data_IF_174427774152
#
_entry.id   IF_174427774152
#
_cell.length_a   1.000
_cell.length_b   1.000
_cell.length_c   1.000
_cell.angle_alpha   90.00
_cell.angle_beta   90.00
_cell.angle_gamma   90.00
#
_symmetry.space_group_name_H-M   'P 1'
#
loop_
_entity.id
_entity.type
_entity.pdbx_description
1 polymer ?
#
# COMPACT_ATOMS: atom_id res chain seq x y z
N UNK A 1 -18.97 -9.23 -2.05
CA UNK A 1 -18.29 -7.70 -2.76
C UNK A 1 -18.88 -6.92 -1.52
N UNK A 2 -17.36 -6.15 -1.30
CA UNK A 2 -17.10 -5.25 -0.77
C UNK A 2 -17.93 -4.10 -1.44
N UNK A 3 -18.48 -2.82 -0.79
CA UNK A 3 -19.06 -1.63 -1.07
C UNK A 3 -18.53 -0.73 -1.18
N UNK A 4 -18.28 0.57 -1.39
CA UNK A 4 -17.86 1.90 -1.02
C UNK A 4 -18.30 2.35 0.09
N UNK A 5 -17.04 3.08 1.05
CA UNK A 5 -16.91 3.68 1.88
C UNK A 5 -18.87 4.55 2.18
N UNK A 6 -18.38 5.42 1.12
CA UNK A 6 -19.74 6.16 0.65
C UNK A 6 -19.92 6.25 -0.82
N UNK A 7 -21.33 6.55 -1.55
CA UNK A 7 -21.47 6.80 -3.31
C UNK A 7 -21.71 8.27 -3.08
N UNK A 8 -22.13 8.13 -4.62
CA UNK A 8 -22.62 9.41 -4.60
C UNK A 8 -22.18 11.08 -4.10
N UNK A 9 -21.06 11.02 -3.97
CA UNK A 9 -20.57 12.54 -3.19
C UNK A 9 -18.90 12.48 -3.25
N UNK A 10 -18.86 14.00 -2.96
CA UNK A 10 -17.34 14.33 -3.28
C UNK A 10 -16.87 14.54 -2.21
N UNK A 11 -15.56 14.41 -2.51
CA UNK A 11 -14.53 15.11 -1.26
C UNK A 11 -14.23 16.97 -1.88
N UNK A 12 -14.77 17.31 -0.65
CA UNK A 12 -14.01 19.21 -1.14
C UNK A 12 -12.66 19.59 -0.07
N UNK A 13 -12.79 19.05 1.41
CA UNK A 13 -11.64 19.51 2.35
C UNK A 13 -11.42 18.19 2.96
N UNK A 14 -10.38 18.38 3.65
CA UNK A 14 -9.39 17.45 4.69
C UNK A 14 -10.53 17.76 5.61
N UNK A 15 -11.65 18.14 6.29
CA UNK A 15 -12.45 18.09 6.83
C UNK A 15 -14.02 17.20 7.00
N UNK A 16 -14.22 17.48 5.08
CA UNK A 16 -15.14 16.39 4.85
C UNK A 16 -14.08 15.09 4.61
N UNK A 17 -12.93 14.96 4.47
CA UNK A 17 -12.46 13.43 4.92
C UNK A 17 -12.49 13.05 5.90
N UNK A 18 -12.02 13.64 7.12
CA UNK A 18 -12.29 13.74 8.64
C UNK A 18 -13.04 12.86 8.91
N UNK A 19 -14.98 13.20 8.24
CA UNK A 19 -15.95 13.30 8.55
C UNK A 19 -16.26 12.02 8.33
N UNK A 20 -16.01 11.28 6.87
CA UNK A 20 -16.12 10.11 6.67
C UNK A 20 -15.03 8.78 6.94
N UNK A 21 -13.84 9.33 7.59
CA UNK A 21 -12.74 8.11 8.60
C UNK A 21 -13.30 8.27 10.04
N UNK A 22 -14.01 9.69 10.77
CA UNK A 22 -14.80 9.53 12.01
C UNK A 22 -15.96 8.28 11.83
N UNK A 23 -16.40 8.31 10.93
CA UNK A 23 -17.87 7.42 10.67
C UNK A 23 -17.05 6.49 10.55
N UNK A 24 -16.25 5.94 9.72
CA UNK A 24 -15.60 4.77 10.04
C UNK A 24 -14.89 3.71 10.71
N UNK A 25 -14.27 4.69 11.61
CA UNK A 25 -13.80 4.49 13.40
C UNK A 25 -15.06 4.23 13.78
N UNK A 26 -16.57 4.83 13.89
CA UNK A 26 -17.05 4.53 14.47
C UNK A 26 -18.22 3.47 14.15
N UNK A 27 -17.33 2.73 13.56
CA UNK A 27 -18.18 1.38 12.57
C UNK A 27 -19.30 1.95 11.71
N UNK A 28 -19.70 3.13 11.57
CA UNK A 28 -20.74 3.69 10.68
C UNK A 28 -20.81 3.27 9.49
N UNK A 29 -19.86 3.13 8.76
CA UNK A 29 -19.67 3.15 7.44
C UNK A 29 -18.71 1.89 7.31
N UNK A 30 -18.42 1.14 6.13
CA UNK A 30 -17.24 0.12 5.86
C UNK A 30 -15.85 0.53 5.86
N UNK A 31 -15.04 -0.06 6.58
CA UNK A 31 -13.95 0.07 6.27
C UNK A 31 -13.35 -1.10 5.38
N UNK A 32 -12.59 -0.83 3.94
CA UNK A 32 -12.71 -1.45 3.31
C UNK A 32 -11.08 -2.84 3.88
N UNK A 33 -11.03 -3.51 3.67
CA UNK A 33 -10.15 -4.86 4.96
C UNK A 33 -9.42 -5.44 4.13
N UNK A 34 -9.40 -5.56 2.47
CA UNK A 34 -8.72 -6.49 1.61
C UNK A 34 -8.83 -5.55 0.17
N UNK A 35 -7.93 -6.03 -1.06
CA UNK A 35 -8.22 -5.51 -2.15
C UNK A 35 -8.97 -5.74 -2.84
N UNK A 36 -9.44 -5.29 -3.45
CA UNK A 36 -10.85 -5.30 -4.66
C UNK A 36 -10.63 -6.45 -5.63
N UNK A 37 -11.58 -7.28 -5.54
CA UNK A 37 -11.58 -8.09 -6.59
C UNK A 37 -11.88 -7.56 -8.38
N UNK A 38 -12.34 -8.20 -9.31
CA UNK A 38 -12.02 -8.13 -10.47
C UNK A 38 -13.52 -7.29 -10.62
N UNK A 39 -14.43 -7.73 -10.32
CA UNK A 39 -15.65 -7.17 -9.94
C UNK A 39 -15.82 -5.81 -9.66
N UNK A 40 -15.38 -5.69 -8.18
CA UNK A 40 -15.40 -4.59 -7.24
C UNK A 40 -14.54 -3.39 -7.72
N UNK A 41 -13.74 -3.92 -8.76
CA UNK A 41 -12.94 -2.85 -9.16
C UNK A 41 -13.44 -2.13 -10.62
N UNK A 42 -14.10 -3.24 -11.34
CA UNK A 42 -14.55 -2.78 -12.91
C UNK A 42 -15.98 -1.87 -12.33
N UNK A 43 -17.00 -2.27 -10.99
CA UNK A 43 -18.01 -1.31 -10.17
C UNK A 43 -17.66 0.03 -9.66
N UNK A 44 -16.14 0.65 -9.76
CA UNK A 44 -16.03 1.58 -9.73
C UNK A 44 -16.01 2.81 -10.26
N UNK A 45 -16.90 4.14 -9.74
CA UNK A 45 -17.60 5.31 -10.70
C UNK A 45 -17.45 6.39 -9.77
N UNK A 46 -17.72 7.65 -10.58
CA UNK A 46 -17.60 8.48 -9.58
C UNK A 46 -18.65 8.54 -8.54
N UNK A 47 -18.27 9.29 -7.85
CA UNK A 47 -18.85 9.61 -6.42
C UNK A 47 -18.54 8.49 -5.55
N UNK A 48 -17.89 7.31 -5.90
CA UNK A 48 -17.10 6.30 -4.87
C UNK A 48 -16.42 7.02 -3.97
N UNK A 49 -16.64 6.60 -2.89
CA UNK A 49 -15.28 6.73 -1.56
C UNK A 49 -15.16 5.73 -0.93
N UNK A 50 -13.54 4.97 -0.79
CA UNK A 50 -13.09 4.32 0.13
C UNK A 50 -12.59 4.36 0.91
N UNK A 51 -12.34 4.18 1.93
CA UNK A 51 -11.18 4.17 2.89
C UNK A 51 -10.90 2.68 3.49
N UNK A 52 -9.65 2.74 4.08
CA UNK A 52 -8.92 1.63 4.12
C UNK A 52 -7.53 1.87 5.40
N UNK A 53 -7.29 0.83 5.91
CA UNK A 53 -6.17 1.38 7.24
C UNK A 53 -5.15 0.72 6.22
N UNK A 54 -4.13 1.60 6.46
CA UNK A 54 -2.63 0.88 5.70
C UNK A 54 -2.04 -0.39 6.98
N UNK A 55 -1.92 -1.47 6.06
CA UNK A 55 -1.08 -2.65 6.63
C UNK A 55 0.43 -1.99 7.35
N UNK A 56 -0.01 -1.88 8.69
CA UNK A 56 1.53 -1.64 9.57
C UNK A 56 2.57 -3.03 9.03
N UNK A 57 3.65 -2.76 9.06
CA UNK A 57 4.98 -3.72 9.06
C UNK A 57 5.25 -5.03 9.94
N UNK A 58 4.38 -5.06 10.96
CA UNK A 58 4.21 -5.94 12.21
C UNK A 58 2.51 -6.72 12.25
N UNK A 59 1.89 -6.67 11.20
CA UNK A 59 0.36 -7.32 11.32
C UNK A 59 0.89 -8.08 9.89
N UNK A 60 0.99 -9.41 10.69
CA UNK A 60 1.04 -10.84 10.50
C UNK A 60 1.20 -10.88 9.36
N UNK A 61 2.16 -11.86 8.52
CA UNK A 61 2.71 -11.82 7.31
C UNK A 61 1.33 -12.70 6.01
N UNK A 62 0.40 -12.90 7.02
CA UNK A 62 -0.68 -13.81 6.83
C UNK A 62 -2.14 -13.06 6.01
N UNK A 63 -2.07 -11.55 7.05
CA UNK A 63 -2.81 -10.70 6.67
C UNK A 63 -3.11 -10.49 5.22
N UNK A 64 -4.69 -9.81 4.87
CA UNK A 64 -4.69 -9.74 3.44
C UNK A 64 -4.88 -8.44 3.15
N UNK A 65 -4.30 -7.58 4.08
CA UNK A 65 -4.52 -5.99 4.11
C UNK A 65 -3.87 -5.26 2.60
N UNK A 66 -4.00 -3.97 2.84
CA UNK A 66 -3.90 -3.02 1.81
C UNK A 66 -2.51 -2.54 2.25
N UNK A 67 -1.45 -2.24 1.47
CA UNK A 67 -0.88 -1.75 1.28
C UNK A 67 -0.21 -0.41 0.47
N UNK A 68 -1.00 -0.83 -0.99
CA UNK A 68 -1.30 0.84 -1.72
C UNK A 68 -2.50 0.33 -2.18
N UNK A 69 -3.55 1.07 -2.50
CA UNK A 69 -4.87 0.99 -3.54
C UNK A 69 -3.99 1.01 -4.54
N UNK A 70 -5.19 0.01 -4.80
CA UNK A 70 -4.84 -0.83 -6.87
C UNK A 70 -6.58 -0.91 -7.27
N UNK A 71 -6.80 -0.07 -8.29
CA UNK A 71 -8.06 -0.34 -9.24
C UNK A 71 -8.13 -0.86 -10.47
N UNK A 72 -6.59 -1.16 -11.17
CA UNK A 72 -6.68 -1.35 -12.39
C UNK A 72 -6.36 -0.50 -13.93
N UNK A 73 -6.80 0.70 -13.37
CA UNK A 73 -7.09 1.69 -13.96
C UNK A 73 -5.76 2.27 -14.31
N UNK A 74 -5.53 2.68 -15.82
CA UNK A 74 -3.75 3.41 -16.00
C UNK A 74 -4.12 5.38 -15.55
N UNK A 75 -3.13 5.69 -15.03
CA UNK A 75 -3.42 7.29 -14.19
C UNK A 75 -2.17 7.94 -15.18
N UNK A 76 -2.59 9.07 -15.19
CA UNK A 76 -1.29 9.97 -15.02
C UNK A 76 -0.59 10.57 -14.24
N UNK A 77 0.40 11.48 -14.15
CA UNK A 77 1.42 11.92 -13.19
C UNK A 77 0.39 12.29 -11.86
N UNK A 78 0.94 12.33 -10.58
CA UNK A 78 -0.12 12.90 -9.62
C UNK A 78 0.16 14.10 -9.65
N UNK A 79 -0.93 15.23 -8.88
CA UNK A 79 -0.94 16.26 -8.83
C UNK A 79 -0.91 16.57 -7.27
N UNK A 80 -0.61 17.57 -7.19
CA UNK A 80 -1.17 18.13 -5.77
C UNK A 80 -1.88 19.55 -5.16
N UNK A 81 -2.90 19.07 -4.16
CA UNK A 81 -3.65 20.24 -3.77
C UNK A 81 -3.65 20.12 -2.53
N UNK A 82 -3.18 20.73 -1.96
CA UNK A 82 -3.23 20.92 -0.50
C UNK A 82 -2.76 20.11 0.47
N UNK A 83 -3.89 18.94 0.93
CA UNK A 83 -3.38 17.89 1.56
C UNK A 83 -3.26 16.61 0.44
N UNK A 84 -4.24 16.85 -0.42
CA UNK A 84 -4.78 16.01 -1.32
C UNK A 84 -3.77 15.44 -2.62
N UNK A 85 -3.75 14.14 -3.43
CA UNK A 85 -3.22 13.54 -4.82
C UNK A 85 -4.31 13.51 -5.25
N UNK A 86 -4.03 14.15 -6.60
CA UNK A 86 -4.82 13.78 -7.83
C UNK A 86 -4.09 12.84 -9.11
N UNK A 87 -5.11 11.92 -9.27
CA UNK A 87 -5.06 11.54 -10.74
C UNK A 87 -5.91 11.28 -11.48
N UNK A 88 -5.71 11.60 -12.68
CA UNK A 88 -6.83 11.21 -13.84
C UNK A 88 -6.13 10.12 -14.50
N UNK A 89 -7.42 9.48 -14.82
CA UNK A 89 -7.60 8.71 -16.17
C UNK A 89 -6.68 8.95 -17.27
N UNK A 90 -6.09 7.55 -17.85
CA UNK A 90 -5.94 7.69 -18.83
C UNK A 90 -6.33 6.98 -19.96
N UNK A 91 -6.45 7.05 -21.29
CA UNK A 91 -6.78 5.83 -21.96
C UNK A 91 -5.74 4.79 -22.06
N UNK A 92 -6.20 3.95 -21.77
CA UNK A 92 -4.99 2.39 -21.92
C UNK A 92 -4.44 2.45 -23.17
N UNK A 93 -5.12 2.65 -24.78
CA UNK A 93 -4.51 2.81 -25.91
C UNK A 93 -3.89 3.48 -25.96
N UNK A 94 -4.20 4.80 -25.91
CA UNK A 94 -3.34 5.79 -26.10
C UNK A 94 -2.64 6.82 -24.32
N UNK A 95 -1.56 5.92 -24.53
CA UNK A 95 -1.00 6.81 -22.69
C UNK A 95 -0.67 8.09 -23.41
N UNK A 96 0.13 8.68 -23.85
CA UNK A 96 1.10 9.40 -24.60
C UNK A 96 0.22 10.63 -24.21
N UNK A 97 -1.30 10.75 -24.68
CA UNK A 97 -2.35 12.20 -24.42
C UNK A 97 -2.47 12.59 -23.23
N UNK A 98 -2.05 13.46 -23.22
CA UNK A 98 -2.79 14.23 -21.79
C UNK A 98 -4.14 14.67 -21.51
N UNK A 99 -5.16 14.63 -20.84
CA UNK A 99 -6.54 14.83 -20.75
C UNK A 99 -6.25 16.51 -20.64
N UNK A 100 -7.42 17.30 -21.08
CA UNK A 100 -7.33 18.81 -21.07
C UNK A 100 -7.25 19.49 -19.26
N UNK A 101 -7.79 18.73 -18.24
CA UNK A 101 -7.81 18.69 -17.41
C UNK A 101 -6.53 19.12 -16.69
N UNK A 102 -5.03 18.00 -16.69
CA UNK A 102 -4.23 17.94 -16.60
C UNK A 102 -3.16 19.02 -17.25
N UNK A 103 -3.69 19.08 -18.43
CA UNK A 103 -3.05 21.11 -18.96
C UNK A 103 -3.09 22.10 -18.31
N UNK A 104 -4.75 22.17 -17.56
CA UNK A 104 -4.82 23.17 -16.75
C UNK A 104 -4.34 23.29 -15.56
N UNK A 105 -3.91 22.62 -14.94
CA UNK A 105 -2.93 22.36 -13.62
C UNK A 105 -1.46 21.83 -13.87
N UNK A 106 -1.32 22.66 -14.88
CA UNK A 106 0.53 22.98 -15.53
C UNK A 106 1.24 21.99 -15.77
N UNK A 107 0.44 20.57 -17.21
CA UNK A 107 1.20 19.89 -17.28
C UNK A 107 1.69 20.39 -18.67
N UNK A 108 3.34 20.60 -18.97
CA UNK A 108 3.46 21.10 -20.04
C UNK A 108 3.67 19.92 -21.08
N UNK A 109 3.17 19.98 -22.26
CA UNK A 109 2.97 19.14 -23.03
C UNK A 109 4.69 18.92 -24.43
N UNK A 110 5.68 18.09 -23.37
CA UNK A 110 6.67 18.31 -24.01
C UNK A 110 6.65 16.85 -25.31
N UNK A 111 6.20 17.18 -26.72
CA UNK A 111 5.88 16.52 -27.61
C UNK A 111 4.99 16.61 -28.32
N UNK A 112 4.29 17.68 -29.14
CA UNK A 112 3.15 17.11 -30.13
C UNK A 112 3.43 16.25 -31.03
N UNK A 113 2.86 15.07 -30.71
CA UNK A 113 2.71 14.04 -32.09
C UNK A 113 1.93 14.32 -33.22
N UNK A 114 2.04 14.84 -34.49
CA UNK A 114 0.96 14.91 -35.40
C UNK A 114 -0.65 13.61 -35.60
N UNK A 115 -0.09 12.95 -34.53
CA UNK A 115 -1.30 11.70 -34.54
C UNK A 115 -2.16 12.21 -33.05
N UNK A 116 -2.17 13.77 -32.55
CA UNK A 116 -2.74 13.98 -31.43
C UNK A 116 -3.96 14.55 -32.19
N UNK A 117 -4.66 13.86 -32.60
CA UNK A 117 -6.43 13.87 -32.15
C UNK A 117 -6.52 14.35 -30.55
N UNK A 118 -7.21 15.70 -30.86
CA UNK A 118 -7.45 16.33 -29.59
C UNK A 118 -8.97 15.54 -29.14
N UNK A 119 -8.92 14.95 -27.86
CA UNK A 119 -10.10 14.40 -27.12
C UNK A 119 -11.32 15.34 -27.34
N UNK A 120 -12.33 14.94 -27.88
CA UNK A 120 -13.70 15.16 -27.24
C UNK A 120 -14.02 16.04 -26.49
N UNK A 121 -14.09 17.11 -26.02
CA UNK A 121 -14.35 17.80 -24.95
C UNK A 121 -15.69 16.90 -23.81
N UNK A 122 -16.67 15.94 -24.27
CA UNK A 122 -17.19 15.16 -23.36
C UNK A 122 -16.65 14.01 -22.98
N UNK A 123 -15.50 13.54 -23.86
CA UNK A 123 -14.91 12.45 -23.44
C UNK A 123 -13.32 12.60 -21.90
N UNK A 124 -13.15 13.70 -21.77
CA UNK A 124 -12.03 14.63 -20.79
C UNK A 124 -13.56 14.87 -19.67
N UNK A 125 -14.40 15.09 -19.70
CA UNK A 125 -15.48 15.42 -19.00
C UNK A 125 -15.85 13.60 -18.33
N UNK A 126 -15.95 12.84 -18.72
CA UNK A 126 -16.34 11.46 -18.63
C UNK A 126 -15.07 10.41 -17.88
N UNK A 127 -13.44 11.41 -17.92
CA UNK A 127 -12.58 11.07 -17.67
C UNK A 127 -12.68 10.75 -16.20
N UNK A 128 -12.46 9.47 -15.07
CA UNK A 128 -12.67 9.12 -13.92
C UNK A 128 -10.91 9.90 -13.52
N UNK A 129 -11.35 10.77 -12.33
CA UNK A 129 -10.09 11.75 -11.62
C UNK A 129 -10.02 10.51 -10.36
N UNK A 130 -8.93 10.12 -10.02
CA UNK A 130 -8.66 9.64 -8.25
C UNK A 130 -8.18 10.82 -7.75
N UNK A 131 -8.77 10.98 -6.75
CA UNK A 131 -8.56 11.82 -5.53
C UNK A 131 -8.02 11.24 -4.00
N UNK A 132 -6.94 11.44 -3.44
CA UNK A 132 -6.76 10.67 -2.33
C UNK A 132 -6.33 11.34 -1.38
N UNK A 133 -6.19 11.20 -0.13
CA UNK A 133 -6.24 11.32 1.35
C UNK A 133 -5.55 10.56 2.56
N UNK A 134 -4.33 10.93 2.64
CA UNK A 134 -3.25 9.96 3.53
C UNK A 134 -3.68 10.51 5.16
N UNK A 135 -4.18 10.07 6.35
CA UNK A 135 -3.69 10.34 7.69
C UNK A 135 -3.45 9.29 8.74
N UNK A 136 -2.52 10.15 9.92
CA UNK A 136 -2.40 9.24 10.86
C UNK A 136 -3.35 9.47 11.97
N UNK A 137 -3.93 8.00 12.53
CA UNK A 137 -5.12 8.18 13.62
C UNK A 137 -4.43 7.52 14.89
N UNK A 138 -4.31 8.51 15.73
CA UNK A 138 -4.15 8.04 17.25
C UNK A 138 -5.00 6.92 17.91
N UNK A 139 -4.78 5.64 17.93
CA UNK A 139 -5.25 4.52 18.62
C UNK A 139 -4.80 4.73 19.57
N UNK A 140 -5.74 4.53 21.12
CA UNK A 140 -5.13 4.88 22.07
C UNK A 140 -4.40 3.15 22.92
N UNK A 141 -5.39 2.11 22.07
CA UNK A 141 -4.98 0.95 22.55
C UNK A 141 -3.72 0.38 21.79
N UNK A 142 -3.86 0.57 20.31
CA UNK A 142 -3.05 -0.18 19.25
C UNK A 142 -2.34 1.03 18.19
N UNK A 143 -1.77 1.98 19.18
CA UNK A 143 -1.18 3.47 18.67
C UNK A 143 -0.97 3.66 17.32
N UNK A 144 -0.47 4.37 16.68
CA UNK A 144 -0.55 5.01 15.50
C UNK A 144 -0.68 4.72 14.06
N UNK A 145 -1.73 4.36 13.38
CA UNK A 145 -2.71 4.03 12.70
C UNK A 145 -2.50 4.51 11.52
N UNK A 146 -2.26 4.40 10.44
CA UNK A 146 -2.02 5.28 8.93
C UNK A 146 -3.77 4.63 8.23
N UNK A 147 -4.33 5.55 7.83
CA UNK A 147 -5.70 5.15 7.34
C UNK A 147 -5.41 6.11 6.14
N UNK A 148 -6.35 5.39 4.83
CA UNK A 148 -6.37 6.19 3.36
C UNK A 148 -7.85 6.74 3.28
N UNK A 149 -8.20 7.23 2.31
CA UNK A 149 -9.07 7.70 1.64
C UNK A 149 -8.85 7.79 0.53
N UNK A 150 -9.79 7.01 -0.95
CA UNK A 150 -9.24 7.06 -2.12
C UNK A 150 -11.19 7.29 -2.68
N UNK A 151 -11.50 8.65 -3.16
CA UNK A 151 -12.54 9.08 -3.82
C UNK A 151 -12.10 9.43 -5.32
N UNK A 152 -13.51 9.05 -5.92
CA UNK A 152 -13.52 8.73 -7.00
C UNK A 152 -14.26 10.19 -7.82
N UNK A 153 -14.25 11.15 -8.84
CA UNK A 153 -15.37 11.87 -9.71
C UNK A 153 -15.18 12.01 -10.74
N UNK A 154 -16.10 11.88 -12.11
CA UNK A 154 -15.62 12.64 -13.38
C UNK A 154 -16.34 13.99 -13.39
N UNK A 155 -15.64 14.89 -14.11
CA UNK A 155 -15.64 16.45 -13.92
C UNK A 155 -16.77 16.72 -14.66
N UNK A 156 -17.32 16.09 -15.15
CA UNK A 156 -18.86 16.02 -16.13
C UNK A 156 -20.07 16.10 -15.12
N UNK A 157 -19.33 15.07 -14.11
CA UNK A 157 -20.67 14.68 -13.06
C UNK A 157 -20.41 15.56 -11.29
N UNK A 158 -19.23 16.44 -11.75
CA UNK A 158 -19.33 17.36 -10.25
C UNK A 158 -20.32 17.92 -9.52
N UNK A 159 -20.85 18.57 -10.33
CA UNK A 159 -22.33 19.01 -9.85
C UNK A 159 -23.52 18.44 -9.23
N UNK A 160 -23.90 16.68 -10.04
CA UNK A 160 -24.72 15.99 -9.51
C UNK A 160 -24.25 15.38 -8.46
N UNK A 161 -23.10 15.04 -7.59
CA UNK A 161 -22.35 14.82 -7.03
C UNK A 161 -22.87 15.39 -5.24
N UNK A 162 -23.63 14.93 -4.66
CA UNK A 162 -23.44 15.86 -2.85
C UNK A 162 -22.45 15.64 -2.56
N UNK A 163 -22.35 15.55 -1.08
CA UNK A 163 -21.32 15.86 -0.19
C UNK A 163 -21.54 15.59 1.16
N UNK A 164 -20.31 15.60 2.04
CA UNK A 164 -20.57 15.23 3.17
C UNK A 164 -21.79 15.68 4.06
N UNK A 165 -22.19 17.15 3.90
CA UNK A 165 -23.36 18.02 4.15
C UNK A 165 -24.69 17.15 3.99
N UNK A 166 -24.66 16.52 2.85
CA UNK A 166 -25.85 15.99 2.02
C UNK A 166 -26.62 14.55 3.21
N UNK A 167 -25.65 14.07 4.23
CA UNK A 167 -25.88 13.15 4.76
C UNK A 167 -25.77 13.30 6.43
N UNK A 168 -26.92 13.40 6.85
CA UNK A 168 -27.37 14.06 7.94
C UNK A 168 -26.01 13.46 9.21
N UNK A 169 -26.05 12.59 9.18
CA UNK A 169 -25.29 11.42 9.98
C UNK A 169 -23.66 11.79 10.31
N UNK A 170 -23.79 12.01 8.81
CA UNK A 170 -22.41 12.84 8.78
C UNK A 170 -21.73 14.44 9.53
N UNK A 171 -22.84 14.82 8.07
CA UNK A 171 -22.76 16.04 8.64
C UNK A 171 -22.75 16.72 10.22
N UNK A 172 -23.14 15.81 11.46
CA UNK A 172 -23.11 16.02 12.27
C UNK A 172 -22.25 15.57 13.28
N UNK A 173 -20.61 15.00 12.66
CA UNK A 173 -19.91 14.14 13.21
C UNK A 173 -18.87 15.02 14.27
N UNK A 174 -19.19 15.08 15.67
CA UNK A 174 -18.45 15.52 16.08
C UNK A 174 -16.67 15.21 16.01
N UNK A 175 -15.62 16.12 15.55
CA UNK A 175 -14.33 15.56 14.97
C UNK A 175 -13.57 16.01 15.87
N UNK A 176 -13.10 15.34 16.95
CA UNK A 176 -11.98 15.54 17.90
C UNK A 176 -10.63 16.27 17.50
N UNK A 177 -10.25 17.61 17.86
CA UNK A 177 -9.08 18.05 17.41
C UNK A 177 -7.80 17.23 17.66
N UNK A 178 -6.68 17.39 16.81
CA UNK A 178 -5.74 16.78 16.51
C UNK A 178 -5.48 15.14 16.47
N UNK A 179 -6.85 14.48 16.56
CA UNK A 179 -6.87 13.27 16.34
C UNK A 179 -6.70 12.60 15.09
N UNK A 180 -6.71 13.56 14.09
CA UNK A 180 -6.52 13.37 12.10
C UNK A 180 -4.95 14.27 11.70
N UNK A 181 -4.43 13.56 11.63
CA UNK A 181 -3.15 14.56 11.11
C UNK A 181 -2.88 13.91 9.67
N UNK A 182 -2.55 14.81 8.63
CA UNK A 182 -2.35 14.88 7.72
C UNK A 182 -0.72 13.90 7.52
N UNK A 183 -0.46 12.83 6.61
CA UNK A 183 0.38 12.22 6.28
C UNK A 183 1.35 12.71 5.32
N UNK A 184 1.26 13.94 5.10
CA UNK A 184 1.85 14.78 4.03
C UNK A 184 2.47 16.00 4.95
N UNK A 185 1.94 16.26 6.20
CA UNK A 185 2.66 17.09 6.42
C UNK A 185 4.15 16.86 7.24
N UNK A 186 5.06 17.94 6.33
CA UNK A 186 6.34 17.65 6.78
C UNK A 186 6.90 17.35 8.42
N UNK A 187 6.25 18.10 9.12
CA UNK A 187 6.60 18.36 10.61
C UNK A 187 5.88 17.07 11.58
N UNK A 188 4.77 16.03 10.59
CA UNK A 188 4.63 14.74 11.12
C UNK A 188 5.52 13.64 11.09
N UNK A 189 6.15 13.93 9.81
CA UNK A 189 7.52 12.76 8.97
C UNK A 189 8.19 12.60 10.22
N UNK A 190 8.70 13.10 11.07
CA UNK A 190 10.02 12.95 11.97
C UNK A 190 9.44 12.12 13.28
N UNK A 191 7.98 12.92 13.52
CA UNK A 191 7.64 11.73 14.95
C UNK A 191 7.32 10.26 14.59
N UNK A 192 6.61 10.22 13.23
CA UNK A 192 6.41 9.03 12.82
C UNK A 192 7.64 7.75 12.50
N UNK A 193 8.92 8.46 12.12
CA UNK A 193 9.72 7.60 11.80
C UNK A 193 10.77 7.05 13.28
N UNK A 194 10.55 8.26 14.33
CA UNK A 194 10.66 7.02 15.40
C UNK A 194 9.66 6.74 16.34
N UNK A 195 8.54 7.05 16.03
CA UNK A 195 7.48 6.18 16.81
C UNK A 195 7.26 4.77 15.91
N UNK A 196 7.41 4.47 14.30
CA UNK A 196 7.20 3.46 14.10
C UNK A 196 8.62 2.52 14.72
N UNK A 197 9.99 3.43 14.29
CA UNK A 197 11.01 2.42 15.13
C UNK A 197 10.45 1.62 16.19
N UNK A 198 10.55 2.65 17.33
CA UNK A 198 9.68 2.39 18.85
C UNK A 198 8.87 1.35 19.09
N UNK A 199 7.78 1.29 18.36
CA UNK A 199 6.68 0.58 17.90
C UNK A 199 7.41 -1.23 17.56
N UNK A 200 8.08 -1.03 16.51
CA UNK A 200 9.09 -2.31 16.04
C UNK A 200 9.73 -2.88 17.45
N UNK A 201 10.44 -1.88 17.90
CA UNK A 201 11.63 -1.86 19.32
C UNK A 201 10.13 -2.84 20.27
N UNK A 202 9.56 -2.05 20.97
CA UNK A 202 8.42 -2.84 21.82
C UNK A 202 8.07 -4.23 21.78
N UNK A 203 7.42 -4.22 19.98
CA UNK A 203 7.07 -5.81 19.60
C UNK A 203 7.95 -6.73 19.67
N UNK A 204 9.08 -6.60 19.22
CA UNK A 204 10.22 -7.47 19.17
C UNK A 204 10.57 -7.68 20.77
N UNK A 205 10.64 -6.63 22.02
CA UNK A 205 10.91 -7.35 22.84
C UNK A 205 9.94 -8.07 23.64
N UNK A 206 8.85 -8.34 22.96
CA UNK A 206 7.08 -9.08 23.28
C UNK A 206 7.29 -10.59 22.90
N UNK A 207 8.16 -10.21 21.68
CA UNK A 207 8.29 -11.67 20.81
C UNK A 207 9.29 -12.48 21.50
N UNK A 208 10.50 -11.73 21.72
CA UNK A 208 12.03 -12.42 22.80
C UNK A 208 11.41 -12.80 24.02
N UNK A 209 10.38 -12.72 24.42
CA UNK A 209 10.49 -13.07 26.17
C UNK A 209 10.95 -14.18 26.12
N UNK A 210 11.61 -14.33 27.44
CA UNK A 210 12.10 -15.90 27.64
C UNK A 210 11.02 -16.45 28.64
N UNK A 211 10.73 -17.84 27.70
CA UNK A 211 9.48 -18.68 28.66
C UNK A 211 10.23 -18.64 30.28
N UNK A 212 9.33 -18.25 30.98
CA UNK A 212 9.74 -18.16 32.52
C UNK A 212 9.21 -19.70 32.75
N UNK A 213 9.89 -20.84 32.84
CA UNK A 213 9.97 -22.10 33.00
C UNK A 213 9.66 -22.20 34.36
N UNK A 214 8.82 -21.90 34.92
CA UNK A 214 8.54 -22.13 36.58
C UNK A 214 8.99 -23.39 37.06
N UNK A 215 10.47 -23.26 37.57
CA UNK A 215 10.95 -24.68 38.18
C UNK A 215 10.12 -25.23 39.71
N UNK A 216 9.53 -26.44 38.77
CA UNK A 216 9.26 -27.61 40.23
C UNK A 216 9.79 -28.32 40.44
N UNK A 217 11.28 -28.85 40.57
CA UNK A 217 12.10 -29.67 40.49
C UNK A 217 11.44 -30.72 41.54
N UNK A 218 11.57 -32.02 40.81
CA UNK A 218 11.01 -32.96 41.98
C UNK A 218 11.72 -34.07 42.12
N UNK A 219 12.47 -34.28 42.78
CA UNK A 219 13.14 -35.71 42.14
C UNK A 219 12.45 -36.90 42.87
N UNK A 220 12.00 -37.90 41.74
CA UNK A 220 11.57 -38.94 42.02
C UNK A 220 12.97 -40.24 41.09
N UNK A 221 13.53 -40.55 41.82
CA UNK A 221 14.27 -41.82 41.56
C UNK A 221 13.64 -42.91 41.35
N UNK A 222 13.59 -43.47 39.60
CA UNK A 222 13.11 -44.45 39.04
C UNK A 222 14.76 -45.22 38.37
N UNK A 223 15.00 -45.80 38.99
CA UNK A 223 16.05 -47.05 38.78
C UNK A 223 15.25 -48.02 37.31
N UNK A 224 16.32 -47.91 36.25
CA UNK A 224 15.93 -48.69 35.06
C UNK A 224 17.38 -50.31 35.19
N UNK A 225 17.24 -51.05 34.72
CA UNK A 225 18.08 -52.13 34.74
C UNK A 225 19.54 -51.44 33.99
N UNK A 226 20.63 -52.04 34.08
CA UNK A 226 22.02 -52.15 33.27
C UNK A 226 21.88 -52.85 32.15
N UNK A 227 21.89 -52.46 30.85
CA UNK A 227 22.34 -53.75 29.42
C UNK A 227 23.34 -52.83 28.94
N UNK A 228 24.10 -53.92 28.61
CA UNK A 228 24.99 -54.14 28.40
C UNK A 228 25.73 -53.42 27.13
N UNK A 229 27.22 -52.66 26.75
CA UNK A 229 27.37 -52.01 25.32
C UNK A 229 27.91 -52.91 24.39
N UNK A 230 28.10 -53.25 23.47
CA UNK A 230 29.15 -53.74 22.59
C UNK A 230 29.71 -52.49 21.85
N UNK A 231 31.65 -52.09 22.05
CA UNK A 231 31.93 -51.48 21.64
C UNK A 231 32.03 -50.95 19.50
N UNK A 232 32.63 -50.10 19.21
CA UNK A 232 32.07 -49.20 18.02
C UNK A 232 32.94 -49.52 16.79
N UNK A 233 31.79 -49.99 15.99
CA UNK A 233 32.38 -48.85 14.50
C UNK A 233 32.33 -48.29 14.38
N UNK A 234 33.90 -47.78 13.39
CA UNK A 234 34.03 -46.56 12.97
C UNK A 234 33.17 -46.47 11.74
N UNK A 235 32.54 -45.38 11.13
CA UNK A 235 32.29 -44.92 10.25
C UNK A 235 32.13 -43.37 10.08
N UNK A 236 33.11 -42.82 8.87
CA UNK A 236 32.98 -41.28 8.69
C UNK A 236 32.27 -40.53 8.02
N UNK A 237 31.43 -39.39 8.77
CA UNK A 237 31.13 -38.15 7.84
C UNK A 237 31.18 -37.35 8.80
N UNK A 238 31.95 -35.84 8.87
CA UNK A 238 31.57 -34.39 9.46
C UNK A 238 30.41 -33.99 8.78
N UNK A 239 28.89 -33.66 9.25
CA UNK A 239 28.36 -32.65 9.29
C UNK A 239 29.30 -31.50 9.06
N UNK A 240 28.65 -30.40 7.77
CA UNK A 240 29.68 -29.06 8.22
C UNK A 240 28.76 -27.84 8.57
N UNK A 241 28.97 -27.54 10.13
CA UNK A 241 28.17 -25.92 10.52
C UNK A 241 28.50 -24.82 9.31
N UNK A 242 27.09 -23.89 9.02
CA UNK A 242 27.06 -23.25 8.52
C UNK A 242 27.83 -22.32 8.35
N UNK A 243 29.07 -22.01 7.68
CA UNK A 243 30.38 -21.35 7.76
C UNK A 243 30.25 -20.61 5.80
N UNK A 244 29.91 -19.63 6.28
CA UNK A 244 30.14 -18.56 5.03
C UNK A 244 31.62 -18.73 4.31
N UNK A 245 31.09 -18.50 2.89
CA UNK A 245 32.47 -19.53 2.00
C UNK A 245 33.47 -18.11 1.94
N UNK A 246 34.69 -18.36 1.36
CA UNK A 246 35.48 -17.49 2.15
C UNK A 246 35.58 -16.91 -0.12
N UNK A 247 36.14 -15.67 -0.08
CA UNK A 247 35.93 -14.89 -1.15
C UNK A 247 36.89 -15.91 -2.42
N UNK A 248 38.25 -16.57 -2.31
CA UNK A 248 38.28 -17.14 -3.37
C UNK A 248 38.11 -18.00 -4.15
N UNK A 249 36.58 -18.81 -3.73
CA UNK A 249 35.99 -19.59 -4.12
C UNK A 249 34.93 -19.05 -5.29
N UNK A 250 34.82 -17.98 -5.40
CA UNK A 250 34.00 -17.63 -6.67
C UNK A 250 34.53 -17.42 -8.17
N UNK A 251 35.68 -17.25 -8.54
CA UNK A 251 36.68 -16.76 -9.45
C UNK A 251 37.05 -17.42 -10.49
N UNK A 252 36.91 -18.83 -10.28
CA UNK A 252 37.20 -19.83 -10.99
C UNK A 252 36.22 -20.51 -11.88
N UNK A 253 35.03 -20.45 -11.36
CA UNK A 253 33.63 -20.87 -12.37
C UNK A 253 32.53 -20.18 -12.83
N UNK A 254 33.02 -20.10 -14.06
CA UNK A 254 31.72 -19.12 -14.95
C UNK A 254 30.44 -19.59 -14.87
N UNK A 255 29.39 -19.29 -14.78
CA UNK A 255 27.77 -19.49 -14.55
C UNK A 255 27.56 -19.95 -16.32
N UNK A 256 26.86 -21.04 -15.68
CA UNK A 256 26.63 -21.33 -17.50
C UNK A 256 25.36 -20.31 -17.98
N UNK A 257 25.89 -19.71 -19.35
CA UNK A 257 25.10 -18.63 -19.91
C UNK A 257 23.81 -19.85 -20.13
N UNK A 258 22.31 -18.86 -19.67
CA UNK A 258 21.70 -19.11 -19.86
C UNK A 258 21.45 -18.91 -21.50
N UNK A 259 21.20 -19.49 -22.44
CA UNK A 259 20.92 -19.25 -23.79
C UNK A 259 19.55 -17.85 -23.50
N UNK A 260 20.41 -16.38 -24.06
CA UNK A 260 19.58 -15.73 -24.20
C UNK A 260 18.77 -15.98 -25.48
N UNK A 261 17.40 -15.01 -25.51
CA UNK A 261 16.31 -15.21 -26.74
C UNK A 261 16.53 -14.51 -27.66
N UNK A 262 16.92 -14.95 -29.09
CA UNK A 262 17.36 -13.78 -30.28
C UNK A 262 16.53 -12.42 -30.53
N UNK A 263 15.64 -12.15 -29.94
CA UNK A 263 14.98 -11.14 -29.57
C UNK A 263 15.62 -10.25 -28.93
N UNK A 264 16.66 -10.95 -27.77
CA UNK A 264 17.06 -9.57 -26.87
C UNK A 264 18.36 -9.30 -27.12
N UNK A 265 19.05 -9.86 -28.43
CA UNK A 265 20.35 -9.34 -28.98
C UNK A 265 20.01 -8.30 -29.79
N UNK A 266 18.74 -7.98 -30.70
CA UNK A 266 18.30 -7.06 -31.11
C UNK A 266 18.43 -5.45 -30.63
N UNK A 267 17.48 -5.81 -29.66
CA UNK A 267 17.13 -4.75 -28.19
C UNK A 267 18.62 -4.14 -28.27
N UNK A 268 19.57 -4.53 -27.91
CA UNK A 268 21.00 -4.01 -27.17
C UNK A 268 21.71 -3.34 -28.32
N UNK A 269 21.61 -4.01 -29.50
CA UNK A 269 22.57 -3.47 -30.52
C UNK A 269 21.46 -1.78 -30.97
N UNK A 270 20.31 -2.15 -31.12
CA UNK A 270 19.74 -0.15 -30.97
C UNK A 270 20.17 0.99 -30.19
N UNK A 271 20.63 0.16 -28.85
CA UNK A 271 20.95 1.05 -27.86
C UNK A 271 22.22 1.47 -27.76
N UNK A 272 23.34 1.22 -28.54
CA UNK A 272 24.78 1.08 -28.67
C UNK A 272 25.05 2.09 -29.82
N UNK A 273 24.19 2.54 -30.80
CA UNK A 273 24.24 3.11 -31.91
C UNK A 273 23.83 4.68 -32.04
N UNK A 274 23.68 5.12 -31.17
CA UNK A 274 23.53 6.60 -31.11
C UNK A 274 23.90 7.02 -30.02
N UNK A 275 25.08 7.60 -30.15
CA UNK A 275 26.09 8.76 -29.86
C UNK A 275 26.62 8.72 -30.78
#
# INVERSE_FOLDING_TARGET
MQRPTCSGIRIRSTQDAHRIIRAVELNKLPLTVRRLDGEERRALKSGDVWVWEERGAVNDATSLGIERWTDGRTYGPSRVRDDFLFYTERDAEHPERPSKWARKQGASPTGSSPYDQPRSSADDLESLIKQTYSVFIQDERQGMKKWHLTAYFAQGHVEELGTVDDIPFIASLPIPEGRYRSARNPKNRYKDRDENRRQKERQLAHEFRPIQSDGHFVPHRYSLPPLTLPAPLLDHAPRPALGLTPLPFLEDNPTPRTHRCPEDEKVLRFLTQGL
#
